data_IF_142244763289
#
_entry.id   IF_142244763289
#
_cell.length_a   1.000
_cell.length_b   1.000
_cell.length_c   1.000
_cell.angle_alpha   90.00
_cell.angle_beta   90.00
_cell.angle_gamma   90.00
#
_symmetry.space_group_name_H-M   'P 1'
#
loop_
_entity.id
_entity.type
_entity.pdbx_description
1 polymer ?
#
# COMPACT_ATOMS: atom_id res chain seq x y z
N UNK A 1 -15.81 -10.58 -13.01
CA UNK A 1 -17.11 -9.19 -13.11
C UNK A 1 -18.59 -10.08 -12.15
N UNK A 2 -18.42 -9.99 -10.93
CA UNK A 2 -19.97 -10.27 -10.46
C UNK A 2 -20.92 -9.60 -9.76
N UNK A 3 -21.72 -8.92 -11.13
CA UNK A 3 -22.45 -7.94 -11.50
C UNK A 3 -23.52 -7.38 -11.06
N UNK A 4 -24.42 -8.91 -10.58
CA UNK A 4 -25.75 -8.45 -10.14
C UNK A 4 -26.02 -9.42 -8.88
N UNK A 5 -25.64 -8.68 -7.45
CA UNK A 5 -26.46 -9.28 -6.34
C UNK A 5 -26.68 -8.71 -5.49
N UNK A 6 -28.19 -8.61 -4.72
CA UNK A 6 -28.82 -7.62 -4.04
C UNK A 6 -28.39 -7.35 -2.66
N UNK A 7 -27.36 -7.98 -2.19
CA UNK A 7 -26.92 -7.79 -1.12
C UNK A 7 -25.65 -6.85 -1.45
N UNK A 8 -25.02 -6.42 -2.60
CA UNK A 8 -24.51 -5.90 -3.30
C UNK A 8 -24.46 -4.55 -3.75
N UNK A 9 -25.72 -4.29 -4.08
CA UNK A 9 -26.92 -3.07 -4.11
C UNK A 9 -26.67 -2.50 -3.00
N UNK A 10 -27.04 -3.20 -2.15
CA UNK A 10 -27.79 -2.63 -0.82
C UNK A 10 -26.48 -2.04 0.19
N UNK A 11 -25.00 -2.70 0.21
CA UNK A 11 -23.99 -2.51 0.38
C UNK A 11 -23.58 -1.31 -0.41
N UNK A 12 -23.26 -0.95 -1.76
CA UNK A 12 -23.33 0.15 -2.13
C UNK A 12 -24.22 1.48 -1.91
N UNK A 13 -25.55 0.99 -1.74
CA UNK A 13 -26.78 2.69 -1.78
C UNK A 13 -26.25 2.73 -0.33
N UNK A 14 -25.74 2.30 0.85
CA UNK A 14 -25.56 2.38 2.37
C UNK A 14 -24.14 2.80 2.02
N UNK A 15 -23.16 3.07 1.01
CA UNK A 15 -22.16 3.67 1.21
C UNK A 15 -20.70 2.44 2.00
N UNK A 16 -21.11 1.31 1.97
CA UNK A 16 -20.34 0.36 2.31
C UNK A 16 -19.22 -0.20 1.37
N UNK A 17 -19.75 0.41 -0.15
CA UNK A 17 -18.88 -0.09 -1.29
C UNK A 17 -18.08 1.46 -1.21
N UNK A 18 -16.95 1.18 -0.97
CA UNK A 18 -15.74 2.53 -1.26
C UNK A 18 -15.09 2.44 -2.36
N UNK A 19 -14.44 2.83 -2.94
CA UNK A 19 -13.69 3.21 -4.15
C UNK A 19 -13.36 1.68 -3.86
N UNK A 20 -12.66 0.91 -4.94
CA UNK A 20 -11.81 -0.23 -5.16
C UNK A 20 -10.29 0.37 -4.59
N UNK A 21 -9.67 -0.62 -4.14
CA UNK A 21 -7.98 0.35 -3.76
C UNK A 21 -7.53 -0.05 -4.65
N UNK A 22 -6.35 0.92 -5.70
CA UNK A 22 -5.66 0.84 -6.58
C UNK A 22 -4.40 0.39 -6.14
N UNK A 23 -3.63 -0.14 -6.72
CA UNK A 23 -2.45 -1.13 -6.37
C UNK A 23 -1.89 0.87 -7.20
N UNK A 24 -0.48 1.16 -6.10
CA UNK A 24 0.07 2.76 -5.93
C UNK A 24 1.39 2.40 -6.54
N UNK A 25 2.30 1.33 -6.03
CA UNK A 25 3.36 0.19 -6.31
C UNK A 25 3.62 -1.00 -5.38
N UNK A 26 5.38 -0.80 -5.34
CA UNK A 26 5.28 -2.24 -4.64
C UNK A 26 6.66 -1.99 -3.69
N UNK A 27 6.45 -2.48 -2.55
CA UNK A 27 7.48 -2.20 -1.97
C UNK A 27 8.94 -2.85 -2.24
N UNK A 28 9.57 -1.73 -2.41
CA UNK A 28 11.27 -2.02 -2.59
C UNK A 28 11.97 -3.57 -2.00
N UNK A 29 11.46 -3.54 -0.49
CA UNK A 29 11.89 -4.23 0.29
C UNK A 29 11.62 -6.06 -0.30
N UNK A 30 10.24 -6.02 0.22
CA UNK A 30 9.29 -7.26 0.11
C UNK A 30 8.60 -7.76 -0.83
N UNK A 31 8.66 -6.43 -2.38
CA UNK A 31 8.06 -6.66 -3.19
C UNK A 31 6.18 -6.74 -3.15
N UNK A 32 5.86 -6.71 -1.80
CA UNK A 32 4.47 -6.36 -1.40
C UNK A 32 4.02 -5.64 -2.18
N UNK A 33 2.69 -5.49 -2.77
CA UNK A 33 1.96 -4.41 -3.39
C UNK A 33 1.20 -3.35 -2.67
N UNK A 34 1.38 -2.16 -2.65
CA UNK A 34 0.85 -1.03 -1.64
C UNK A 34 -0.17 -0.81 -2.35
N UNK A 35 -1.24 -0.27 -1.82
CA UNK A 35 -2.65 -0.09 -2.26
C UNK A 35 -2.64 1.53 -1.53
N UNK A 36 -3.49 2.73 -2.63
CA UNK A 36 -3.69 3.94 -2.33
C UNK A 36 -4.47 4.15 -1.03
N UNK A 37 -4.76 3.07 -0.07
CA UNK A 37 -5.33 3.25 1.18
C UNK A 37 -4.78 2.04 2.49
N UNK A 38 -3.40 2.13 1.88
CA UNK A 38 -1.64 1.86 3.11
C UNK A 38 -1.50 2.57 3.55
N UNK A 39 -0.93 2.86 4.43
CA UNK A 39 0.33 3.63 4.73
C UNK A 39 1.80 3.45 4.34
N UNK A 40 2.24 4.03 3.44
CA UNK A 40 3.90 3.87 3.19
C UNK A 40 4.55 4.97 2.69
N UNK A 41 5.96 4.84 2.92
CA UNK A 41 6.60 6.05 2.95
C UNK A 41 7.22 5.79 1.81
N UNK A 42 7.67 6.88 0.97
CA UNK A 42 8.94 6.96 0.29
C UNK A 42 9.98 7.70 0.25
N UNK A 43 10.71 7.20 -0.14
CA UNK A 43 12.44 7.17 -0.02
C UNK A 43 12.36 8.64 -1.25
N UNK A 44 14.18 9.32 -0.92
CA UNK A 44 14.35 10.37 -1.35
C UNK A 44 14.87 10.26 -3.24
N UNK A 45 15.08 8.96 -3.17
CA UNK A 45 14.96 8.06 -4.78
C UNK A 45 13.78 7.64 -5.25
N UNK A 46 12.39 8.07 -5.03
CA UNK A 46 11.37 7.61 -5.03
C UNK A 46 10.76 5.93 -4.64
N UNK A 47 11.87 5.84 -4.29
CA UNK A 47 11.16 4.06 -3.73
C UNK A 47 10.13 3.99 -2.70
N UNK A 48 9.01 3.51 -3.08
CA UNK A 48 7.93 2.80 -2.07
C UNK A 48 8.38 1.52 -0.98
N UNK A 49 8.08 1.48 0.58
CA UNK A 49 8.44 1.29 1.20
C UNK A 49 7.23 1.03 2.29
N UNK A 50 6.70 0.10 2.81
CA UNK A 50 5.39 -0.67 3.46
C UNK A 50 5.68 -0.60 4.63
N UNK A 51 4.80 -0.19 5.43
CA UNK A 51 4.70 -0.12 6.85
C UNK A 51 5.17 -1.56 8.05
N UNK A 52 5.61 -2.21 6.94
CA UNK A 52 5.86 -3.30 7.87
C UNK A 52 7.65 -3.31 8.52
N UNK A 53 7.29 -3.84 9.64
CA UNK A 53 8.39 -3.06 10.43
C UNK A 53 9.68 -3.25 10.08
N UNK A 54 10.08 -4.54 9.54
CA UNK A 54 11.21 -5.20 8.63
C UNK A 54 12.15 -3.83 7.38
N UNK A 55 11.08 -3.95 6.57
CA UNK A 55 10.98 -3.11 5.40
C UNK A 55 11.44 -1.69 6.49
N UNK A 56 11.36 -1.16 7.29
CA UNK A 56 11.66 0.00 7.50
C UNK A 56 12.97 0.38 8.25
N UNK A 57 13.04 -0.87 9.18
CA UNK A 57 14.08 -0.79 9.87
C UNK A 57 15.41 -1.14 8.80
N UNK A 58 15.20 -2.13 7.58
CA UNK A 58 16.27 -2.72 6.67
C UNK A 58 16.52 -0.83 5.97
N UNK A 59 15.70 -0.07 5.72
CA UNK A 59 15.82 1.19 5.04
C UNK A 59 16.46 1.94 6.18
N UNK A 60 15.92 2.60 7.04
CA UNK A 60 16.78 3.02 8.10
C UNK A 60 18.26 2.51 8.21
N UNK A 61 18.62 1.32 8.36
CA UNK A 61 19.96 0.82 8.40
C UNK A 61 20.71 1.11 7.18
N UNK A 62 19.91 1.00 6.07
CA UNK A 62 20.81 1.48 4.29
C UNK A 62 20.73 2.85 4.13
N UNK A 63 20.14 3.78 4.86
CA UNK A 63 20.35 5.52 4.95
C UNK A 63 21.65 5.47 5.83
N UNK A 64 21.68 4.91 6.96
CA UNK A 64 22.70 5.02 8.23
C UNK A 64 24.04 4.72 7.06
N UNK A 65 24.10 3.76 6.58
CA UNK A 65 25.55 3.12 5.68
C UNK A 65 25.56 4.06 4.99
N UNK A 66 25.06 4.88 3.99
CA UNK A 66 24.82 6.45 2.88
C UNK A 66 26.23 7.52 3.47
N UNK A 67 25.70 7.59 5.04
CA UNK A 67 26.35 8.83 6.03
C UNK A 67 27.74 8.42 6.42
N UNK A 68 28.85 7.27 5.85
CA UNK A 68 30.08 7.18 5.94
C UNK A 68 30.89 7.52 4.64
#
# INVERSE_FOLDING_TARGET
>A
MVNDHPVIRQMESKGYIGTQPFIVGECRYCGWEISDQEEAYESDLGNLICSDRSCLVEHALMDLEQIK
#
